data_IF_511247857280
#
_entry.id   IF_511247857280
#
_cell.length_a   1.000
_cell.length_b   1.000
_cell.length_c   1.000
_cell.angle_alpha   90.00
_cell.angle_beta   90.00
_cell.angle_gamma   90.00
#
_symmetry.space_group_name_H-M   'P 1'
#
loop_
_entity.id
_entity.type
_entity.pdbx_description
1 polymer ?
#
# COMPACT_ATOMS: atom_id res chain seq x y z
N UNK A 1 -0.47 14.13 0.15
CA UNK A 1 0.85 12.90 0.09
C UNK A 1 -0.04 11.75 0.91
N UNK A 2 -0.03 11.67 2.47
CA UNK A 2 -0.92 10.43 3.12
C UNK A 2 -2.56 10.76 2.59
N UNK A 3 -3.14 11.56 2.50
CA UNK A 3 -4.21 11.72 1.87
C UNK A 3 -4.91 11.11 0.41
N UNK A 4 -3.61 11.34 -0.49
CA UNK A 4 -4.03 10.64 -1.58
C UNK A 4 -3.91 9.41 -1.54
N UNK A 5 -2.89 8.35 -0.87
CA UNK A 5 -2.95 7.32 -0.13
C UNK A 5 -4.08 6.58 0.23
N UNK A 6 -4.67 6.89 1.17
CA UNK A 6 -5.49 6.75 2.38
C UNK A 6 -7.07 6.66 1.04
N UNK A 7 -7.17 7.44 0.32
CA UNK A 7 -8.15 7.87 -0.99
C UNK A 7 -8.41 6.59 -1.36
N UNK A 8 -6.80 6.70 -2.18
CA UNK A 8 -6.40 5.16 -3.29
C UNK A 8 -6.82 4.03 -2.42
N UNK A 9 -6.91 3.86 -1.31
CA UNK A 9 -6.84 2.34 -0.35
C UNK A 9 -8.60 2.23 -0.21
N UNK A 10 -9.13 3.42 -0.51
CA UNK A 10 -10.77 3.11 -0.35
C UNK A 10 -10.96 3.14 -1.38
N UNK A 11 -10.57 2.91 -2.88
CA UNK A 11 -11.20 2.72 -4.52
C UNK A 11 -11.19 4.39 -4.61
N UNK A 12 -11.49 5.48 -3.93
CA UNK A 12 -11.56 6.73 -4.27
C UNK A 12 -10.34 7.22 -5.00
N UNK A 13 -10.01 7.13 -6.95
CA UNK A 13 -8.95 7.20 -7.54
C UNK A 13 -9.15 9.08 -7.83
N UNK A 14 -10.66 9.89 -8.05
CA UNK A 14 -10.55 10.67 -8.47
C UNK A 14 -10.26 11.62 -7.56
N UNK A 15 -10.18 11.34 -5.85
CA UNK A 15 -9.87 12.57 -4.87
C UNK A 15 -8.52 11.89 -4.50
N UNK A 16 -8.32 10.86 -4.73
CA UNK A 16 -6.49 10.14 -4.56
C UNK A 16 -5.92 11.31 -5.55
N UNK A 17 -6.47 11.15 -6.79
CA UNK A 17 -5.79 12.12 -7.70
C UNK A 17 -5.65 13.59 -8.02
N UNK A 18 -6.79 14.36 -7.33
CA UNK A 18 -6.61 15.37 -7.11
C UNK A 18 -6.18 15.90 -5.24
N UNK A 19 -6.11 14.82 -4.36
CA UNK A 19 -4.92 15.45 -3.58
C UNK A 19 -3.38 15.20 -3.41
N UNK A 20 -3.14 14.56 -4.66
CA UNK A 20 -1.45 14.28 -4.95
C UNK A 20 -1.43 15.29 -6.17
N UNK A 21 -2.25 15.68 -6.96
CA UNK A 21 -2.00 17.36 -7.13
C UNK A 21 -1.62 18.99 -6.33
N UNK A 22 -2.75 18.43 -5.24
CA UNK A 22 -2.84 19.46 -4.57
C UNK A 22 -1.27 19.44 -3.98
N UNK A 23 -0.82 18.10 -3.34
CA UNK A 23 0.64 17.80 -2.49
C UNK A 23 1.36 19.17 -3.71
N UNK A 24 1.96 18.55 -5.43
CA UNK A 24 2.06 18.61 -5.97
C UNK A 24 2.61 20.67 -6.12
N UNK A 25 1.22 21.01 -6.58
CA UNK A 25 1.03 22.20 -6.80
C UNK A 25 1.91 23.30 -5.44
N UNK A 26 2.04 22.60 -4.16
CA UNK A 26 2.59 23.25 -2.87
C UNK A 26 3.71 23.25 -3.06
N UNK A 27 4.67 22.20 -3.46
CA UNK A 27 5.93 21.78 -3.38
C UNK A 27 6.15 22.32 -4.54
N UNK A 28 5.94 22.90 -5.90
CA UNK A 28 6.09 23.74 -6.62
C UNK A 28 6.31 25.44 -6.02
N UNK A 29 5.55 25.81 -5.51
CA UNK A 29 5.28 26.83 -5.01
C UNK A 29 6.52 27.26 -4.14
N UNK A 30 7.06 26.27 -3.49
CA UNK A 30 8.08 26.97 -2.31
C UNK A 30 9.18 26.47 -3.12
N UNK A 31 9.60 25.72 -4.49
CA UNK A 31 10.74 25.48 -5.33
C UNK A 31 11.69 24.07 -4.83
N UNK A 32 11.45 23.52 -3.72
CA UNK A 32 11.87 22.51 -3.25
C UNK A 32 11.94 21.22 -4.00
N UNK A 33 12.92 21.55 -5.00
CA UNK A 33 12.88 19.97 -5.84
C UNK A 33 12.99 18.79 -5.97
N UNK A 34 13.49 18.35 -4.66
CA UNK A 34 13.42 17.39 -3.51
C UNK A 34 11.78 16.83 -3.52
N UNK A 35 11.41 17.77 -2.28
CA UNK A 35 9.84 17.47 -2.20
C UNK A 35 8.70 16.80 -3.52
N UNK A 36 8.81 17.95 -4.49
CA UNK A 36 7.96 17.94 -6.07
C UNK A 36 8.43 16.01 -6.22
N UNK A 37 9.59 15.71 -6.21
CA UNK A 37 9.78 14.43 -6.75
C UNK A 37 9.37 13.68 -6.15
N UNK A 38 9.45 13.23 -4.36
CA UNK A 38 8.71 12.81 -3.94
C UNK A 38 6.89 12.66 -3.52
N UNK A 39 6.65 13.60 -4.37
CA UNK A 39 4.92 13.82 -4.63
C UNK A 39 5.36 13.44 -6.04
N UNK A 40 5.65 13.61 -7.10
CA UNK A 40 5.72 13.38 -8.40
C UNK A 40 6.01 11.41 -8.01
N UNK A 41 6.30 10.98 -7.61
CA UNK A 41 6.72 9.63 -7.69
C UNK A 41 5.24 8.98 -7.23
N UNK A 42 4.41 9.72 -6.15
CA UNK A 42 2.97 9.04 -5.31
C UNK A 42 2.56 9.07 -6.77
N UNK A 43 2.59 9.89 -6.96
CA UNK A 43 1.38 10.45 -8.93
C UNK A 43 1.80 9.27 -9.85
N UNK A 44 3.06 9.03 -10.17
CA UNK A 44 3.44 7.78 -10.85
C UNK A 44 3.12 6.56 -10.37
N UNK A 45 3.05 6.09 -9.22
CA UNK A 45 2.28 4.55 -8.21
C UNK A 45 0.69 5.06 -8.16
N UNK A 46 0.27 6.11 -8.85
CA UNK A 46 -0.88 6.08 -8.38
C UNK A 46 -1.59 5.55 -10.18
N UNK A 47 -0.86 6.17 -11.23
CA UNK A 47 -1.34 6.59 -12.38
C UNK A 47 -0.70 4.97 -13.28
N UNK A 48 0.26 4.20 -12.82
CA UNK A 48 0.39 3.20 -13.01
C UNK A 48 -0.68 1.61 -12.64
N UNK A 49 -0.85 2.04 -11.69
CA UNK A 49 -2.13 1.01 -10.57
C UNK A 49 -3.49 0.85 -11.63
N UNK A 50 -3.51 2.32 -11.98
CA UNK A 50 -4.68 2.52 -12.87
C UNK A 50 -4.45 2.21 -14.34
N UNK A 51 -3.19 1.93 -14.97
CA UNK A 51 -2.72 1.32 -15.96
C UNK A 51 -2.41 2.66 -17.00
N UNK A 52 -2.38 3.81 -16.48
CA UNK A 52 -2.25 5.09 -17.56
C UNK A 52 -0.71 5.29 -17.13
N UNK A 53 0.14 4.92 -18.36
CA UNK A 53 1.54 5.13 -17.94
C UNK A 53 2.24 6.10 -18.55
N UNK A 54 1.17 7.38 -19.16
CA UNK A 54 2.48 8.71 -19.67
C UNK A 54 2.48 9.74 -18.76
N UNK A 55 2.01 9.65 -17.39
CA UNK A 55 2.35 10.37 -16.65
C UNK A 55 3.81 9.70 -15.24
N UNK A 56 3.27 8.45 -15.69
CA UNK A 56 4.58 8.06 -14.96
C UNK A 56 5.93 7.92 -15.64
N UNK A 57 5.67 7.86 -16.81
CA UNK A 57 6.45 8.06 -17.97
C UNK A 57 7.55 9.31 -18.15
N UNK A 58 6.68 10.35 -18.53
CA UNK A 58 7.30 11.73 -18.09
C UNK A 58 7.85 11.76 -16.71
N UNK A 59 7.50 11.67 -14.99
CA UNK A 59 8.03 11.86 -13.98
C UNK A 59 9.31 11.00 -13.83
N UNK A 60 9.39 9.76 -14.43
CA UNK A 60 10.10 8.75 -15.13
C UNK A 60 11.57 9.70 -15.42
N UNK A 61 11.04 10.31 -16.84
CA UNK A 61 12.28 11.09 -17.51
C UNK A 61 13.12 12.56 -16.78
N UNK A 62 11.99 12.88 -15.58
CA UNK A 62 12.22 14.19 -14.69
C UNK A 62 13.37 13.52 -13.67
N UNK A 63 12.71 12.57 -13.30
CA UNK A 63 13.50 12.18 -11.91
C UNK A 63 15.09 11.55 -12.30
N UNK A 64 14.82 11.24 -13.56
CA UNK A 64 16.21 10.64 -14.01
C UNK A 64 17.66 11.77 -14.11
N UNK A 65 16.67 12.75 -15.52
CA UNK A 65 17.77 13.52 -15.13
C UNK A 65 18.18 14.95 -13.70
N UNK A 66 16.83 14.76 -12.68
CA UNK A 66 17.49 15.25 -11.33
C UNK A 66 18.44 14.40 -10.51
N UNK A 67 18.53 12.83 -10.92
CA UNK A 67 19.65 11.99 -10.20
C UNK A 67 20.67 12.28 -10.65
N UNK A 68 21.33 12.76 -11.42
CA UNK A 68 22.61 13.04 -12.56
C UNK A 68 22.80 14.22 -12.01
N UNK A 69 21.91 14.70 -11.87
CA UNK A 69 22.52 16.33 -11.56
C UNK A 69 22.69 16.73 -10.18
N UNK A 70 22.22 15.94 -9.05
CA UNK A 70 22.23 16.07 -7.82
C UNK A 70 23.15 15.30 -6.66
N UNK A 71 24.04 14.51 -7.72
CA UNK A 71 24.40 13.14 -7.13
C UNK A 71 24.00 12.91 -5.57
N UNK A 72 22.83 12.61 -5.59
CA UNK A 72 21.92 12.36 -4.43
C UNK A 72 22.00 11.50 -3.06
N UNK A 73 23.61 12.03 -2.49
CA UNK A 73 23.90 10.97 -1.55
C UNK A 73 23.00 10.08 -0.37
N UNK A 74 21.52 10.52 -0.58
CA UNK A 74 20.51 10.04 0.20
C UNK A 74 19.72 8.91 -0.48
N UNK A 75 19.63 7.86 -0.52
CA UNK A 75 18.90 6.64 -0.92
C UNK A 75 17.12 7.18 -0.75
N UNK A 76 16.31 7.79 -1.81
CA UNK A 76 15.34 7.87 -1.97
C UNK A 76 14.66 6.32 -2.61
N UNK A 77 14.35 5.43 -1.22
CA UNK A 77 13.71 4.52 -1.86
C UNK A 77 12.51 3.99 -2.56
N UNK A 78 11.75 4.62 -2.27
CA UNK A 78 10.14 4.72 -2.53
C UNK A 78 10.65 5.83 -3.91
N UNK A 79 11.46 6.75 -4.18
CA UNK A 79 11.22 6.94 -5.99
C UNK A 79 12.10 5.89 -6.93
N UNK A 80 13.44 5.30 -6.39
CA UNK A 80 14.12 4.40 -6.84
C UNK A 80 12.87 3.20 -7.23
N UNK A 81 12.09 2.35 -6.45
CA UNK A 81 11.86 1.71 -6.48
C UNK A 81 10.20 1.71 -7.37
N UNK A 82 9.57 2.78 -7.08
CA UNK A 82 8.78 3.94 -7.96
C UNK A 82 9.50 3.78 -9.64
N UNK A 83 10.25 4.13 -10.20
CA UNK A 83 11.18 4.49 -11.20
C UNK A 83 11.28 2.91 -12.02
N UNK A 84 11.85 1.68 -10.69
CA UNK A 84 11.53 0.55 -11.42
C UNK A 84 10.24 -0.05 -11.83
N UNK A 85 9.67 0.56 -11.16
CA UNK A 85 7.79 0.05 -11.39
C UNK A 85 7.22 0.56 -12.74
N UNK A 86 8.25 1.94 -13.43
CA UNK A 86 7.99 2.07 -14.36
C UNK A 86 9.14 1.80 -15.68
N UNK A 87 9.71 1.50 -15.66
CA UNK A 87 10.73 0.65 -15.83
C UNK A 87 9.67 -1.03 -16.26
N UNK A 88 9.63 -1.73 -15.39
CA UNK A 88 9.12 -3.28 -15.51
C UNK A 88 7.74 -2.71 -16.30
N UNK A 89 6.69 -1.90 -16.51
CA UNK A 89 5.82 -1.29 -16.91
C UNK A 89 6.25 -1.08 -18.44
N UNK A 90 7.19 -0.64 -18.65
CA UNK A 90 7.86 -0.04 -20.06
C UNK A 90 8.50 -1.54 -20.83
N UNK A 91 9.04 -2.35 -20.46
CA UNK A 91 9.46 -3.61 -20.70
C UNK A 91 10.58 -3.17 -20.63
N UNK A 92 11.54 -2.10 -20.14
CA UNK A 92 12.79 -1.68 -20.27
C UNK A 92 13.44 -2.85 -19.28
N UNK A 93 13.41 -3.72 -19.36
CA UNK A 93 14.10 -5.04 -18.03
C UNK A 93 15.12 -4.76 -18.11
N UNK A 94 16.62 -4.09 -18.67
CA UNK A 94 17.88 -3.99 -18.51
C UNK A 94 18.34 -3.22 -17.19
N UNK A 95 17.38 -1.76 -17.47
CA UNK A 95 17.22 -0.94 -16.58
C UNK A 95 16.71 -1.02 -15.30
N UNK A 96 15.87 -1.77 -15.05
CA UNK A 96 15.20 -2.30 -14.24
C UNK A 96 16.06 -2.95 -13.40
N UNK A 97 16.74 -4.13 -13.82
CA UNK A 97 17.86 -5.38 -13.19
C UNK A 97 18.80 -4.01 -12.57
N UNK A 98 19.54 -3.29 -13.29
CA UNK A 98 20.48 -2.44 -13.24
C UNK A 98 20.37 -1.33 -12.11
N UNK A 99 18.96 -0.82 -11.91
CA UNK A 99 18.74 -0.36 -10.89
C UNK A 99 18.13 -1.26 -9.02
N UNK A 100 17.06 -2.31 -9.64
CA UNK A 100 16.75 -2.99 -8.44
C UNK A 100 18.23 -3.83 -7.78
N UNK A 101 18.88 -4.21 -8.12
CA UNK A 101 20.25 -4.89 -8.02
C UNK A 101 20.70 -4.53 -6.55
N UNK A 102 21.13 -3.53 -7.23
CA UNK A 102 21.81 -2.43 -6.15
C UNK A 102 21.25 -1.90 -4.91
N UNK A 103 20.08 -1.59 -5.39
CA UNK A 103 19.11 -0.71 -4.50
C UNK A 103 18.98 -1.91 -2.96
N UNK A 104 18.60 -3.51 -3.21
CA UNK A 104 17.93 -4.31 -3.16
C UNK A 104 19.80 -4.84 -1.76
N UNK A 105 20.57 -4.62 -2.50
CA UNK A 105 22.08 -4.97 -1.59
C UNK A 105 22.32 -3.70 -0.47
N UNK A 106 22.14 -2.82 -1.43
CA UNK A 106 21.79 -1.23 -0.23
C UNK A 106 20.87 -1.10 0.81
N UNK A 107 19.72 -2.30 0.48
CA UNK A 107 18.58 -1.92 1.23
C UNK A 107 19.07 -3.09 2.38
N UNK A 108 19.15 -4.06 2.51
CA UNK A 108 19.93 -5.28 3.02
C UNK A 108 21.20 -4.71 3.96
N UNK A 109 22.35 -4.37 3.45
CA UNK A 109 23.25 -3.84 3.96
C UNK A 109 22.63 -2.79 5.41
N UNK A 110 22.02 -1.63 5.12
CA UNK A 110 21.25 -0.86 5.45
C UNK A 110 20.34 -1.23 6.82
N UNK A 111 19.82 -2.26 6.66
CA UNK A 111 18.85 -2.42 7.59
C UNK A 111 17.28 -2.15 7.01
N UNK A 112 16.82 -2.01 6.08
CA UNK A 112 15.89 -1.16 5.29
C UNK A 112 15.13 -1.98 4.99
N UNK A 113 14.18 -2.92 5.55
CA UNK A 113 13.52 -4.57 5.49
C UNK A 113 12.69 -3.72 4.55
N UNK A 114 11.83 -2.91 4.86
CA UNK A 114 10.77 -2.55 3.77
C UNK A 114 11.38 -2.24 2.39
N UNK A 115 12.09 -1.47 2.05
CA UNK A 115 13.12 -1.19 0.53
C UNK A 115 13.66 -2.69 0.05
N UNK A 116 14.16 -3.36 1.12
CA UNK A 116 14.59 -4.86 0.82
C UNK A 116 13.05 -5.93 0.04
N UNK A 117 12.43 -5.70 0.90
CA UNK A 117 10.92 -6.24 0.58
C UNK A 117 10.33 -6.36 -1.01
N UNK A 118 10.38 -4.87 -0.87
CA UNK A 118 9.92 -4.22 -2.68
C UNK A 118 10.91 -4.76 -2.90
N UNK A 119 11.95 -4.01 -3.33
CA UNK A 119 13.02 -4.52 -4.36
C UNK A 119 13.10 -6.19 -4.68
N UNK A 120 13.22 -7.35 -3.67
CA UNK A 120 12.72 -8.48 -3.84
C UNK A 120 11.62 -8.66 -4.62
N UNK A 121 10.54 -8.26 -4.08
CA UNK A 121 8.90 -8.48 -5.02
C UNK A 121 9.31 -7.79 -6.82
N UNK A 122 9.15 -6.78 -6.60
CA UNK A 122 9.95 -6.17 -8.12
C UNK A 122 10.79 -7.15 -9.13
N UNK A 123 12.34 -7.65 -8.37
CA UNK A 123 12.89 -9.13 -9.31
C UNK A 123 12.14 -10.17 -9.05
N UNK A 124 11.34 -10.49 -8.35
CA UNK A 124 10.17 -11.55 -8.93
C UNK A 124 9.23 -10.86 -10.40
N UNK A 125 8.84 -9.87 -10.44
CA UNK A 125 8.30 -9.61 -11.58
C UNK A 125 9.22 -9.04 -12.20
N UNK A 126 9.98 -8.97 -12.61
CA UNK A 126 11.16 -8.57 -13.51
C UNK A 126 11.24 -9.93 -14.13
N UNK A 127 11.48 -11.27 -13.29
CA UNK A 127 11.78 -12.73 -13.95
C UNK A 127 10.62 -13.35 -14.43
N UNK A 128 9.25 -13.08 -13.67
CA UNK A 128 8.35 -13.43 -14.69
C UNK A 128 7.66 -12.90 -16.01
N UNK A 129 7.83 -11.29 -15.82
CA UNK A 129 7.91 -10.92 -17.28
C UNK A 129 9.15 -11.10 -18.30
N UNK A 130 9.87 -11.84 -17.64
CA UNK A 130 10.89 -12.41 -18.74
C UNK A 130 10.94 -13.89 -19.22
N UNK A 131 9.53 -14.58 -18.58
CA UNK A 131 8.86 -15.56 -18.77
C UNK A 131 10.15 -16.66 -17.73
N UNK A 132 11.00 -16.28 -16.90
CA UNK A 132 11.85 -17.38 -15.79
C UNK A 132 10.94 -17.78 -14.38
N UNK A 133 10.34 -18.39 -14.87
CA UNK A 133 9.39 -18.99 -13.73
C UNK A 133 10.22 -19.23 -12.19
N UNK A 134 11.31 -20.09 -12.43
CA UNK A 134 11.75 -20.34 -11.18
C UNK A 134 12.59 -19.35 -10.35
N UNK A 135 13.54 -18.27 -11.09
CA UNK A 135 13.98 -17.53 -10.47
C UNK A 135 12.89 -16.05 -9.96
N UNK A 136 11.85 -16.43 -10.48
CA UNK A 136 10.76 -15.62 -10.36
C UNK A 136 10.00 -16.26 -8.64
N UNK A 137 9.81 -17.33 -8.88
CA UNK A 137 9.41 -18.20 -7.21
C UNK A 137 10.53 -17.88 -5.90
N UNK A 138 12.07 -17.93 -6.38
CA UNK A 138 12.54 -17.72 -5.61
C UNK A 138 12.88 -16.62 -5.20
N UNK A 139 12.51 -15.69 -5.58
CA UNK A 139 12.49 -14.05 -5.55
C UNK A 139 11.31 -13.63 -4.80
N UNK A 140 10.14 -14.61 -5.26
CA UNK A 140 8.77 -14.57 -4.44
C UNK A 140 8.67 -14.69 -3.11
N UNK A 141 9.74 -16.34 -2.73
CA UNK A 141 9.62 -16.71 -1.82
C UNK A 141 10.45 -16.03 -0.39
N UNK A 142 11.57 -15.66 -0.99
CA UNK A 142 12.37 -14.35 -0.08
C UNK A 142 11.53 -13.04 0.60
N UNK A 143 10.79 -12.76 -0.69
CA UNK A 143 9.92 -11.50 0.29
C UNK A 143 9.04 -11.91 1.21
N UNK A 144 8.15 -13.61 0.64
CA UNK A 144 6.88 -13.91 1.74
C UNK A 144 7.85 -14.25 2.89
N UNK A 145 9.31 -14.65 2.90
CA UNK A 145 9.53 -15.21 4.43
C UNK A 145 9.79 -13.88 4.96
N UNK A 146 10.25 -12.80 4.71
CA UNK A 146 10.62 -11.70 5.03
C UNK A 146 9.18 -10.86 5.48
N UNK A 147 8.33 -10.96 5.08
CA UNK A 147 6.90 -10.30 4.91
C UNK A 147 5.90 -10.78 6.28
N UNK A 148 6.42 -12.83 6.36
CA UNK A 148 5.45 -13.15 7.42
C UNK A 148 5.61 -12.65 8.88
N UNK A 149 6.60 -12.30 9.07
CA UNK A 149 6.48 -11.33 10.95
C UNK A 149 5.70 -10.28 10.98
N UNK A 150 5.57 -9.41 10.08
CA UNK A 150 5.40 -7.68 10.05
C UNK A 150 3.59 -8.45 9.25
N UNK A 151 2.97 -9.10 8.46
CA UNK A 151 1.85 -9.25 7.84
C UNK A 151 1.46 -8.06 6.91
N UNK A 152 2.16 -7.84 6.23
CA UNK A 152 2.46 -6.75 5.15
C UNK A 152 1.96 -7.25 3.53
N UNK A 153 0.63 -7.58 3.67
CA UNK A 153 -0.32 -7.82 2.75
C UNK A 153 -0.75 -7.21 1.65
N UNK A 154 -0.73 -5.76 2.26
CA UNK A 154 -1.02 -4.69 1.19
C UNK A 154 0.23 -4.43 -0.12
N UNK A 155 1.82 -4.77 0.74
CA UNK A 155 2.84 -4.62 -0.77
C UNK A 155 2.67 -5.75 -1.94
N UNK A 156 1.93 -6.98 -1.57
CA UNK A 156 1.67 -7.67 -2.56
C UNK A 156 0.76 -7.76 -3.08
N UNK A 157 -0.45 -7.28 -2.60
CA UNK A 157 -1.77 -6.78 -3.01
C UNK A 157 -2.00 -5.63 -3.95
N UNK A 158 -1.09 -4.77 -4.03
CA UNK A 158 -0.82 -3.87 -4.62
C UNK A 158 -0.12 -3.71 -5.82
N UNK A 159 0.88 -4.52 -6.45
CA UNK A 159 1.59 -5.02 -7.10
C UNK A 159 0.73 -5.92 -8.30
N UNK A 160 -0.73 -6.40 -7.98
CA UNK A 160 -1.72 -6.88 -8.84
C UNK A 160 -1.61 -8.26 -9.22
N UNK A 161 -2.29 -9.13 -10.34
CA UNK A 161 -2.72 -10.27 -10.42
C UNK A 161 -1.57 -11.49 -10.94
N UNK A 162 -0.50 -10.83 -11.28
CA UNK A 162 0.49 -11.71 -11.62
C UNK A 162 1.27 -12.65 -10.67
N UNK A 163 0.75 -12.18 -9.43
CA UNK A 163 1.24 -12.92 -8.15
C UNK A 163 0.02 -14.53 -8.18
N UNK A 164 -0.81 -14.39 -8.80
CA UNK A 164 -1.70 -15.25 -8.74
C UNK A 164 -1.10 -16.85 -9.57
N UNK A 165 -0.43 -16.45 -10.13
CA UNK A 165 0.27 -17.48 -10.79
C UNK A 165 1.66 -17.73 -10.44
N UNK A 166 1.98 -17.33 -9.67
CA UNK A 166 3.32 -17.82 -8.99
C UNK A 166 3.29 -18.46 -7.57
N UNK A 167 2.27 -17.54 -6.39
CA UNK A 167 2.06 -18.12 -5.13
C UNK A 167 1.96 -19.15 -5.40
N UNK A 168 1.13 -20.41 -5.59
CA UNK A 168 0.91 -21.77 -5.65
C UNK A 168 2.73 -22.52 -5.24
N UNK A 169 3.49 -22.08 -6.22
CA UNK A 169 5.17 -22.25 -6.54
C UNK A 169 6.16 -21.62 -5.17
N UNK A 170 5.68 -20.45 -4.29
CA UNK A 170 5.84 -19.95 -3.55
C UNK A 170 5.48 -20.19 -2.36
N UNK A 171 4.46 -20.91 -2.02
CA UNK A 171 3.55 -21.29 -0.57
C UNK A 171 4.56 -21.87 0.68
N UNK A 172 5.74 -22.96 -0.02
CA UNK A 172 6.03 -23.18 1.27
C UNK A 172 6.66 -22.21 1.65
N UNK A 173 6.98 -21.02 1.21
CA UNK A 173 8.28 -20.45 2.15
C UNK A 173 7.21 -19.56 3.03
N UNK A 174 6.10 -19.38 3.34
CA UNK A 174 4.99 -18.66 3.73
C UNK A 174 3.66 -18.54 3.91
N UNK A 175 3.43 -20.38 4.12
CA UNK A 175 2.44 -20.92 4.03
C UNK A 175 0.86 -20.41 4.09
N UNK A 176 1.18 -19.49 5.35
CA UNK A 176 -0.32 -18.82 6.06
C UNK A 176 -0.40 -17.72 5.26
N UNK A 177 0.80 -16.66 4.84
CA UNK A 177 0.43 -15.72 4.87
C UNK A 177 0.35 -15.97 2.41
N UNK A 178 0.66 -16.94 2.07
CA UNK A 178 0.69 -17.15 0.72
C UNK A 178 -0.88 -17.64 0.72
N UNK A 179 -1.74 -18.19 1.51
CA UNK A 179 -2.76 -18.72 1.64
C UNK A 179 -3.90 -17.60 1.65
N UNK A 180 -3.23 -16.79 2.86
CA UNK A 180 -4.49 -15.86 2.66
C UNK A 180 -4.56 -14.67 1.11
N UNK A 181 -2.93 -14.22 0.47
CA UNK A 181 -2.99 -14.01 -0.32
C UNK A 181 -3.54 -14.64 -1.69
N UNK A 182 -3.69 -15.95 -1.61
CA UNK A 182 -4.71 -16.28 -2.17
C UNK A 182 -6.03 -16.22 -2.42
N UNK A 183 -6.18 -16.29 -1.21
CA UNK A 183 -7.61 -16.05 -0.88
C UNK A 183 -8.45 -14.67 -1.37
N UNK A 184 -7.46 -13.82 -0.89
CA UNK A 184 -8.05 -12.03 -1.41
C UNK A 184 -8.05 -11.80 -2.77
N UNK A 185 -7.31 -12.76 -3.51
CA UNK A 185 -7.38 -12.58 -5.12
C UNK A 185 -8.78 -13.30 -6.02
N UNK A 186 -8.65 -14.33 -5.06
CA UNK A 186 -9.91 -15.22 -5.46
C UNK A 186 -11.04 -14.86 -5.22
N UNK A 187 -11.54 -13.73 -4.17
CA UNK A 187 -12.89 -13.21 -3.79
C UNK A 187 -12.63 -12.62 -4.82
N UNK A 188 -11.28 -11.35 -5.35
CA UNK A 188 -11.50 -10.26 -5.87
C UNK A 188 -11.72 -10.77 -7.51
N UNK A 189 -11.28 -11.50 -8.02
CA UNK A 189 -11.59 -12.74 -9.24
C UNK A 189 -12.88 -13.02 -9.12
N UNK A 190 -13.74 -13.56 -8.07
CA UNK A 190 -15.13 -13.91 -8.33
C UNK A 190 -16.34 -12.97 -8.13
N UNK A 191 -15.36 -11.37 -7.74
CA UNK A 191 -16.75 -10.21 -7.52
C UNK A 191 -16.39 -9.65 -9.19
N UNK A 192 -14.92 -9.74 -9.75
CA UNK A 192 -14.64 -8.92 -11.01
C UNK A 192 -15.71 -9.71 -12.22
N UNK A 193 -15.96 -11.28 -12.14
CA UNK A 193 -16.79 -12.14 -12.86
C UNK A 193 -18.39 -11.75 -13.39
N UNK A 194 -19.19 -11.61 -11.89
CA UNK A 194 -20.53 -10.83 -11.55
C UNK A 194 -20.64 -9.75 -12.03
N UNK A 195 -19.94 -9.17 -13.57
CA UNK A 195 -20.27 -8.24 -14.22
C UNK A 195 -21.85 -7.70 -14.14
N UNK A 196 -22.29 -6.28 -13.72
CA UNK A 196 -23.22 -5.53 -13.73
C UNK A 196 -24.52 -5.60 -13.02
N UNK A 197 -24.47 -6.29 -12.05
CA UNK A 197 -25.93 -5.80 -11.29
C UNK A 197 -25.67 -6.51 -10.43
N UNK A 198 -25.39 -5.16 -8.71
CA UNK A 198 -25.92 -5.40 -7.84
C UNK A 198 -25.18 -4.30 -6.97
N UNK A 199 -26.79 -3.34 -6.48
CA UNK A 199 -26.39 -2.41 -5.49
C UNK A 199 -26.26 -2.47 -4.55
N UNK A 200 -25.12 -1.83 -4.05
CA UNK A 200 -24.28 -1.78 -2.69
C UNK A 200 -25.30 -1.92 -1.47
N UNK A 201 -26.23 -2.82 -1.48
CA UNK A 201 -26.86 -3.11 -0.56
C UNK A 201 -26.94 -4.88 -0.40
N UNK A 202 -26.15 -5.63 0.76
CA UNK A 202 -26.38 -5.95 1.65
C UNK A 202 -25.40 -6.79 2.49
N UNK A 203 -24.80 -6.85 3.86
CA UNK A 203 -24.49 -7.51 4.55
C UNK A 203 -23.18 -8.05 4.42
N UNK A 204 -22.46 -7.38 4.47
CA UNK A 204 -20.70 -8.32 5.46
C UNK A 204 -20.90 -7.33 6.62
N UNK A 205 -21.50 -6.89 7.60
CA UNK A 205 -20.55 -6.36 8.84
C UNK A 205 -19.18 -6.96 9.15
N UNK A 206 -17.97 -6.60 8.90
CA UNK A 206 -17.04 -7.58 8.94
C UNK A 206 -17.22 -7.43 10.83
N UNK A 207 -16.58 -8.62 11.21
CA UNK A 207 -16.88 -8.04 13.06
C UNK A 207 -15.75 -6.61 13.33
N UNK A 208 -15.41 -6.43 14.75
CA UNK A 208 -14.84 -5.51 14.95
C UNK A 208 -13.86 -6.25 15.30
N UNK A 209 -12.68 -5.85 15.20
CA UNK A 209 -10.80 -6.45 15.83
C UNK A 209 -11.29 -6.25 17.58
N UNK A 210 -10.46 -7.04 17.97
CA UNK A 210 -10.36 -6.70 19.87
C UNK A 210 -9.73 -5.21 20.23
N UNK A 211 -8.89 -5.30 19.29
CA UNK A 211 -8.35 -3.66 19.49
C UNK A 211 -10.08 -2.18 19.53
N UNK A 212 -10.19 -2.13 18.53
CA UNK A 212 -11.77 -1.59 18.04
C UNK A 212 -12.68 -1.96 19.47
N UNK A 213 -13.04 -2.79 19.76
CA UNK A 213 -13.50 -3.28 20.93
C UNK A 213 -13.31 -2.98 22.04
N UNK A 214 -11.88 -2.32 22.41
CA UNK A 214 -11.29 -1.71 23.49
C UNK A 214 -11.64 0.02 23.58
N UNK A 215 -11.23 0.03 22.27
CA UNK A 215 -12.03 1.77 21.74
C UNK A 215 -13.21 1.51 22.03
N UNK A 216 -13.83 0.83 21.63
CA UNK A 216 -15.40 1.06 21.41
C UNK A 216 -15.74 1.35 23.18
N UNK A 217 -14.93 0.14 24.16
CA UNK A 217 -15.56 0.53 25.56
C UNK A 217 -15.83 1.71 25.98
N UNK A 218 -14.31 1.75 25.09
CA UNK A 218 -13.51 3.51 26.49
C UNK A 218 -14.52 4.59 25.74
N UNK A 219 -15.54 4.98 24.55
CA UNK A 219 -16.21 5.49 23.70
C UNK A 219 -17.40 5.03 24.54
N UNK A 220 -18.00 4.29 25.08
CA UNK A 220 -19.23 4.07 25.50
C UNK A 220 -19.03 4.15 27.01
N UNK A 221 -17.87 4.20 27.12
CA UNK A 221 -17.59 5.10 28.89
C UNK A 221 -17.48 6.65 28.79
N UNK A 222 -17.59 7.37 27.81
CA UNK A 222 -17.08 8.76 27.57
C UNK A 222 -16.10 8.84 27.67
N UNK A 223 -15.22 8.84 27.26
CA UNK A 223 -13.43 8.90 27.34
C UNK A 223 -13.59 9.95 25.66
N UNK A 224 -12.64 10.74 25.98
CA UNK A 224 -11.80 11.39 24.75
C UNK A 224 -10.88 10.79 24.40
N UNK A 225 -10.97 11.23 23.04
CA UNK A 225 -9.85 10.53 22.12
C UNK A 225 -8.45 10.55 22.72
N UNK A 226 -8.16 11.99 23.48
CA UNK A 226 -6.70 12.12 24.11
C UNK A 226 -6.90 10.97 25.51
N UNK A 227 -8.01 10.78 26.17
CA UNK A 227 -7.85 9.92 27.27
C UNK A 227 -7.83 8.55 26.88
N UNK A 228 -8.49 8.06 25.62
CA UNK A 228 -8.28 6.64 24.88
C UNK A 228 -6.84 6.59 24.63
N UNK A 229 -6.14 7.56 24.15
CA UNK A 229 -4.86 7.55 24.07
C UNK A 229 -3.64 7.21 24.83
N UNK A 230 -4.06 8.03 26.03
CA UNK A 230 -3.33 7.86 27.38
C UNK A 230 -3.64 6.55 27.73
N UNK A 231 -4.99 5.71 28.19
CA UNK A 231 -5.42 4.76 28.31
C UNK A 231 -4.66 3.46 27.85
N UNK A 232 -4.97 3.32 26.46
CA UNK A 232 -4.08 2.81 25.80
C UNK A 232 -2.33 2.65 25.09
N UNK A 233 -1.98 3.67 25.72
CA UNK A 233 -0.82 4.09 25.22
C UNK A 233 -0.69 4.45 23.89
N UNK A 234 -0.92 5.02 22.98
CA UNK A 234 -0.92 5.08 21.92
C UNK A 234 -1.24 6.55 21.39
N UNK A 235 -0.84 7.28 20.05
CA UNK A 235 -0.86 8.64 20.27
C UNK A 235 -2.41 9.01 19.78
N UNK A 236 -2.91 10.27 20.07
CA UNK A 236 -4.07 10.67 20.00
C UNK A 236 -4.53 10.97 18.39
N UNK A 237 -3.92 10.53 17.39
CA UNK A 237 -4.12 10.53 15.98
C UNK A 237 -4.62 9.06 15.45
N UNK A 238 -3.72 8.57 16.21
CA UNK A 238 -4.20 6.55 16.16
C UNK A 238 -5.48 6.25 17.11
N UNK A 239 -5.80 6.74 18.09
CA UNK A 239 -7.00 6.82 18.85
C UNK A 239 -8.75 7.19 17.65
N UNK A 240 -8.03 8.65 17.22
CA UNK A 240 -8.77 9.20 16.20
C UNK A 240 -9.14 8.28 15.24
N UNK A 241 -8.14 7.51 14.62
CA UNK A 241 -8.02 6.55 13.39
C UNK A 241 -9.24 5.42 13.59
N UNK A 242 -9.22 4.91 14.87
CA UNK A 242 -9.30 3.63 15.47
C UNK A 242 -11.22 4.31 16.08
N UNK A 243 -11.38 5.12 16.32
CA UNK A 243 -12.77 5.47 16.77
C UNK A 243 -13.45 5.83 15.15
N UNK A 244 -12.82 6.62 14.26
CA UNK A 244 -13.41 6.34 12.87
C UNK A 244 -13.97 5.28 12.27
N UNK A 245 -12.90 4.55 12.48
CA UNK A 245 -13.34 2.96 11.81
C UNK A 245 -13.92 2.04 12.22
N UNK A 246 -14.41 2.52 13.88
CA UNK A 246 -15.60 1.70 14.90
C UNK A 246 -16.74 2.55 14.15
N UNK A 247 -17.40 4.06 13.68
CA UNK A 247 -18.17 4.40 13.13
C UNK A 247 -18.61 3.99 12.20
N UNK A 248 -17.37 3.87 10.82
CA UNK A 248 -17.55 3.21 9.95
C UNK A 248 -18.31 2.00 10.04
N UNK A 249 -17.54 1.34 10.39
CA UNK A 249 -17.83 -0.82 10.98
C UNK A 249 -19.49 -0.37 11.67
N UNK A 250 -19.85 0.51 12.43
CA UNK A 250 -21.02 0.27 13.10
C UNK A 250 -21.89 0.93 12.34
N UNK A 251 -21.89 1.45 11.29
CA UNK A 251 -22.70 2.19 10.33
C UNK A 251 -23.33 3.14 10.73
N UNK A 252 -22.52 4.29 11.56
CA UNK A 252 -22.77 5.20 12.57
C UNK A 252 -22.50 6.77 12.34
N UNK A 253 -23.00 7.78 11.99
CA UNK A 253 -22.22 9.39 11.67
C UNK A 253 -21.76 9.87 13.00
N UNK A 254 -22.02 9.63 14.07
CA UNK A 254 -21.50 10.04 15.23
C UNK A 254 -20.76 9.10 16.41
N UNK A 255 -20.41 10.06 17.02
CA UNK A 255 -19.89 9.27 18.20
C UNK A 255 -21.14 8.79 19.34
N UNK A 256 -21.84 9.57 19.19
CA UNK A 256 -23.24 9.42 19.90
C UNK A 256 -23.89 8.00 19.86
N UNK A 257 -24.00 8.15 18.14
CA UNK A 257 -24.50 6.87 17.43
C UNK A 257 -23.74 5.96 18.07
N UNK A 258 -22.43 5.67 17.65
CA UNK A 258 -21.63 4.81 18.15
C UNK A 258 -21.78 4.15 19.73
N UNK A 259 -21.88 5.52 20.62
CA UNK A 259 -22.32 5.05 22.03
C UNK A 259 -23.83 4.50 22.40
N UNK A 260 -24.47 4.22 21.28
CA UNK A 260 -25.93 3.82 21.92
C UNK A 260 -26.11 2.44 20.86
N UNK A 261 -25.10 2.38 19.91
CA UNK A 261 -24.95 1.06 19.04
C UNK A 261 -24.17 0.11 20.55
N UNK A 262 -23.55 0.98 20.85
CA UNK A 262 -22.45 -0.18 21.62
C UNK A 262 -23.38 -0.55 22.99
N UNK A 263 -24.32 -0.16 23.41
CA UNK A 263 -24.97 -0.29 24.51
C UNK A 263 -26.11 -1.41 24.32
N UNK A 264 -26.62 -1.22 22.50
CA UNK A 264 -27.82 -2.35 21.91
C UNK A 264 -26.77 -3.61 22.20
N UNK A 265 -25.38 -3.43 21.86
CA UNK A 265 -24.09 -4.99 21.75
C UNK A 265 -23.78 -5.35 23.17
N UNK A 266 -24.40 -4.75 23.70
CA UNK A 266 -24.00 -4.65 25.40
C UNK A 266 -22.44 -4.90 26.06
N UNK A 267 -21.97 -4.01 25.69
CA UNK A 267 -20.75 -3.62 25.37
C UNK A 267 -20.82 -2.44 26.40
#
# INVERSE_FOLDING_TARGET
>A
LFLARLRQSQGDVVAARAAAGQAEAITQTFGIRRLSNISGAQQARIHLMQGTSGWADQWALDYVKFRELEKVEYVQDFEELTLARVYLSNREFEKASSLLKPLLDKAVAAGRNRAALEAALLLALLHQAQNQTDPAVEWLEKALKQAEPEGFLRIFLDEGSWLEKLLPGARHAAPDLADRLMQIFSERAGNANQGRSHSFNEKLIAPLSEQELRVLRLVAAGKSNAQIAAELVISVGTAKWHVHNILQKLDVGTRAQAIARARELGI
#
